data_IF_513279419133
#
_entry.id   IF_513279419133
#
_cell.length_a   1.000
_cell.length_b   1.000
_cell.length_c   1.000
_cell.angle_alpha   90.00
_cell.angle_beta   90.00
_cell.angle_gamma   90.00
#
_symmetry.space_group_name_H-M   'P 1'
#
loop_
_entity.id
_entity.type
_entity.pdbx_description
1 polymer ?
#
# COMPACT_ATOMS: atom_id res chain seq x y z
N UNK A 1 -31.58 -9.83 -9.76
CA UNK A 1 -30.16 -10.55 -9.43
C UNK A 1 -28.72 -10.53 -10.01
N UNK A 2 -28.46 -9.76 -11.34
CA UNK A 2 -27.73 -8.89 -11.97
C UNK A 2 -26.97 -7.72 -10.93
N UNK A 3 -27.59 -7.01 -10.11
CA UNK A 3 -26.62 -5.92 -9.18
C UNK A 3 -26.32 -6.53 -7.90
N UNK A 4 -26.05 -7.93 -7.47
CA UNK A 4 -25.53 -7.91 -6.35
C UNK A 4 -24.50 -8.99 -6.74
N UNK A 5 -24.51 -9.86 -7.35
CA UNK A 5 -22.89 -9.95 -8.20
C UNK A 5 -22.27 -9.27 -8.36
N UNK A 6 -22.55 -7.91 -9.10
CA UNK A 6 -21.67 -6.76 -9.17
C UNK A 6 -21.13 -6.61 -8.11
N UNK A 7 -22.19 -6.31 -7.20
CA UNK A 7 -21.28 -5.51 -5.76
C UNK A 7 -20.37 -6.50 -4.87
N UNK A 8 -20.80 -7.59 -5.25
CA UNK A 8 -19.89 -9.08 -4.67
C UNK A 8 -18.46 -8.80 -4.70
N UNK A 9 -18.53 -8.93 -6.09
CA UNK A 9 -17.30 -9.27 -7.08
C UNK A 9 -16.49 -7.62 -6.73
N UNK A 10 -17.25 -6.83 -6.99
CA UNK A 10 -16.20 -5.54 -6.80
C UNK A 10 -16.09 -5.48 -5.23
N UNK A 11 -16.12 -5.90 -4.32
CA UNK A 11 -15.47 -5.77 -2.54
C UNK A 11 -14.66 -7.00 -3.36
N UNK A 12 -14.76 -8.25 -3.91
CA UNK A 12 -13.79 -8.97 -4.30
C UNK A 12 -12.41 -8.40 -4.62
N UNK A 13 -12.87 -7.61 -5.09
CA UNK A 13 -11.50 -7.07 -6.28
C UNK A 13 -11.06 -5.90 -5.38
N UNK A 14 -11.51 -4.97 -4.60
CA UNK A 14 -11.08 -4.70 -3.67
C UNK A 14 -10.21 -5.46 -2.54
N UNK A 15 -10.51 -6.45 -2.04
CA UNK A 15 -9.87 -7.23 -0.80
C UNK A 15 -8.70 -7.54 -1.39
N UNK A 16 -8.62 -7.93 -2.49
CA UNK A 16 -7.62 -8.87 -3.51
C UNK A 16 -6.22 -7.36 -4.00
N UNK A 17 -7.47 -6.33 -4.11
CA UNK A 17 -6.39 -4.96 -4.29
C UNK A 17 -5.73 -4.58 -2.89
N UNK A 18 -6.28 -4.74 -1.95
CA UNK A 18 -5.70 -4.24 -0.56
C UNK A 18 -4.30 -5.26 -0.12
N UNK A 19 -4.73 -6.43 -0.37
CA UNK A 19 -3.77 -7.33 -0.40
C UNK A 19 -2.15 -7.35 -1.34
N UNK A 20 -2.07 -6.78 -2.40
CA UNK A 20 -1.38 -6.61 -3.30
C UNK A 20 -0.77 -5.02 -3.49
N UNK A 21 -1.70 -3.95 -3.00
CA UNK A 21 -0.98 -2.22 -2.90
C UNK A 21 0.01 -2.43 -2.05
N UNK A 22 0.44 -3.21 -0.82
CA UNK A 22 1.39 -3.09 0.11
C UNK A 22 3.02 -3.35 -0.74
N UNK A 23 2.86 -3.91 -1.63
CA UNK A 23 4.15 -4.62 -2.29
C UNK A 23 4.31 -3.61 -3.26
N UNK A 24 3.63 -2.34 -4.24
CA UNK A 24 4.06 -1.79 -4.88
C UNK A 24 4.84 -0.80 -4.07
N UNK A 25 4.46 -0.60 -2.91
CA UNK A 25 5.23 0.17 -1.76
C UNK A 25 6.89 0.00 -1.19
N UNK A 26 6.40 -1.62 -1.00
CA UNK A 26 7.63 -1.86 -0.79
C UNK A 26 9.11 -1.85 -1.31
N UNK A 27 9.14 -1.51 -2.73
CA UNK A 27 9.95 -1.62 -3.39
C UNK A 27 10.90 -0.30 -3.05
N UNK A 28 10.12 0.57 -2.43
CA UNK A 28 10.70 2.05 -1.90
C UNK A 28 11.68 1.35 -0.23
N UNK A 29 11.33 0.44 0.07
CA UNK A 29 12.41 0.08 1.39
C UNK A 29 13.94 -0.76 1.11
N UNK A 30 13.71 -1.27 -0.34
CA UNK A 30 14.74 -2.05 -0.94
C UNK A 30 15.80 -1.25 -0.90
N UNK A 31 15.68 0.54 -1.66
CA UNK A 31 16.69 0.82 -1.54
C UNK A 31 17.68 0.80 -0.15
N UNK A 32 17.40 0.60 1.15
CA UNK A 32 17.97 0.39 1.98
C UNK A 32 19.27 -0.77 2.46
N UNK A 33 18.93 -1.57 0.89
CA UNK A 33 19.75 -3.12 1.34
C UNK A 33 20.88 -3.21 -0.18
N UNK A 34 20.52 -1.78 -1.03
CA UNK A 34 22.16 -1.56 -1.81
C UNK A 34 23.18 -1.98 -1.16
N UNK A 35 23.36 -3.52 -1.07
CA UNK A 35 24.76 -4.02 -0.43
C UNK A 35 25.78 -4.39 -1.59
N UNK A 36 27.06 -4.73 -1.61
CA UNK A 36 27.97 -4.16 -2.55
C UNK A 36 28.32 -5.66 -3.30
N UNK A 37 27.68 -6.51 -3.56
CA UNK A 37 28.32 -7.49 -4.32
C UNK A 37 27.52 -7.87 -5.96
N UNK A 38 27.51 -7.30 -6.42
CA UNK A 38 27.17 -6.89 -8.02
C UNK A 38 28.29 -6.24 -9.10
N UNK A 39 29.16 -7.46 -9.86
CA UNK A 39 29.76 -6.71 -11.06
C UNK A 39 29.43 -5.65 -11.57
N UNK A 40 28.64 -5.43 -11.39
CA UNK A 40 27.52 -4.05 -11.92
C UNK A 40 27.58 -3.19 -11.10
N UNK A 41 27.69 -1.14 -11.54
CA UNK A 41 28.54 -0.20 -11.21
C UNK A 41 27.05 0.16 -10.07
N UNK A 42 27.08 0.27 -9.06
CA UNK A 42 25.92 0.61 -7.75
C UNK A 42 25.27 1.67 -8.76
N UNK A 43 25.80 2.83 -8.69
CA UNK A 43 24.84 3.90 -9.41
C UNK A 43 23.48 3.26 -10.13
N UNK A 44 24.28 2.23 -11.13
CA UNK A 44 23.18 1.96 -12.03
C UNK A 44 22.06 0.82 -11.58
N UNK A 45 22.25 0.17 -10.41
CA UNK A 45 21.25 -0.37 -9.79
C UNK A 45 20.26 0.48 -8.60
N UNK A 46 21.05 1.21 -8.42
CA UNK A 46 20.82 2.52 -7.72
C UNK A 46 19.39 3.32 -8.42
N UNK A 47 19.66 3.65 -9.59
CA UNK A 47 18.77 4.23 -10.59
C UNK A 47 17.48 3.26 -11.21
N UNK A 48 17.84 2.37 -11.26
CA UNK A 48 17.31 1.19 -11.83
C UNK A 48 16.06 0.80 -10.38
N UNK A 49 16.50 0.87 -9.16
CA UNK A 49 15.75 0.55 -7.88
C UNK A 49 14.76 1.57 -7.98
N UNK A 50 15.08 2.39 -7.37
CA UNK A 50 14.68 4.32 -7.61
C UNK A 50 13.59 4.24 -8.82
N UNK A 51 13.95 4.30 -9.97
CA UNK A 51 12.75 3.80 -11.21
C UNK A 51 11.77 2.86 -11.35
N UNK A 52 12.13 1.78 -10.81
CA UNK A 52 10.60 1.16 -10.33
C UNK A 52 10.24 1.55 -9.06
N UNK A 53 10.55 2.11 -7.59
CA UNK A 53 10.42 2.78 -6.73
C UNK A 53 9.20 4.07 -7.02
N UNK A 54 9.91 4.61 -7.98
CA UNK A 54 8.78 5.86 -8.27
C UNK A 54 7.64 5.28 -9.17
N UNK A 55 7.99 4.24 -10.12
CA UNK A 55 6.94 3.85 -10.64
C UNK A 55 5.86 3.29 -9.95
N UNK A 56 6.16 2.77 -8.94
CA UNK A 56 5.63 2.14 -8.37
C UNK A 56 4.81 2.58 -7.25
N UNK A 57 5.25 3.66 -6.94
CA UNK A 57 4.41 5.00 -5.82
C UNK A 57 3.71 5.68 -6.88
N UNK A 58 3.43 6.12 -8.44
CA UNK A 58 2.73 6.61 -8.70
C UNK A 58 1.82 5.91 -9.78
N UNK A 59 1.91 4.19 -9.37
CA UNK A 59 0.68 3.76 -9.90
C UNK A 59 0.19 3.35 -9.09
N UNK A 60 0.76 3.42 -7.32
CA UNK A 60 -0.21 2.89 -6.51
C UNK A 60 -1.12 4.25 -5.92
N UNK A 61 -0.27 5.51 -6.49
CA UNK A 61 -1.41 6.57 -5.85
C UNK A 61 -2.60 6.81 -7.07
N UNK A 62 -2.24 6.39 -8.39
CA UNK A 62 -3.15 6.61 -9.30
C UNK A 62 -4.23 5.25 -8.98
N UNK A 63 -3.69 3.95 -8.81
CA UNK A 63 -4.56 2.99 -8.10
C UNK A 63 -5.28 3.03 -6.81
N UNK A 64 -4.73 4.17 -5.61
CA UNK A 64 -5.58 4.66 -4.39
C UNK A 64 -6.62 5.33 -4.97
N UNK A 65 -6.50 6.43 -5.97
CA UNK A 65 -7.41 7.06 -6.26
C UNK A 65 -8.69 6.56 -6.93
N UNK A 66 -7.96 5.87 -7.86
CA UNK A 66 -9.82 4.51 -8.17
C UNK A 66 -10.53 3.84 -6.92
N UNK A 67 -9.77 3.76 -5.91
CA UNK A 67 -10.59 2.87 -4.74
C UNK A 67 -11.25 4.24 -4.32
N UNK A 68 -10.62 5.25 -3.66
CA UNK A 68 -11.19 6.47 -2.95
C UNK A 68 -12.36 6.87 -4.14
N UNK A 69 -12.61 6.95 -5.29
CA UNK A 69 -13.81 7.11 -6.17
C UNK A 69 -14.51 5.85 -5.72
N UNK A 70 -14.58 5.03 -5.33
CA UNK A 70 -15.05 3.56 -5.40
C UNK A 70 -16.14 3.90 -4.00
N UNK A 71 -14.88 4.22 -3.04
CA UNK A 71 -15.18 4.48 -1.64
C UNK A 71 -16.51 5.28 -1.96
N UNK A 72 -16.09 6.64 -2.60
CA UNK A 72 -17.64 8.09 -2.47
C UNK A 72 -18.73 7.52 -2.75
N UNK A 73 -18.84 6.32 -3.55
CA UNK A 73 -20.09 5.55 -4.28
C UNK A 73 -20.92 4.79 -3.60
N UNK A 74 -20.03 4.13 -2.61
CA UNK A 74 -20.40 2.94 -1.90
C UNK A 74 -20.99 3.05 -0.75
N UNK A 75 -19.43 4.29 0.45
CA UNK A 75 -19.70 4.94 1.51
C UNK A 75 -20.09 6.45 1.90
N UNK A 76 -20.32 6.63 2.79
CA UNK A 76 -20.74 8.44 3.04
C UNK A 76 -19.40 9.06 3.24
N UNK A 77 -19.30 9.95 2.30
CA UNK A 77 -18.39 10.80 1.56
C UNK A 77 -17.30 11.14 2.98
N UNK A 78 -17.79 11.60 3.90
CA UNK A 78 -17.23 12.00 5.49
C UNK A 78 -16.47 10.96 5.99
N UNK A 79 -16.56 9.81 5.58
CA UNK A 79 -15.93 8.84 6.11
C UNK A 79 -14.77 8.28 5.78
N UNK A 80 -15.00 8.66 3.88
CA UNK A 80 -14.02 8.06 3.27
C UNK A 80 -12.31 8.54 3.64
N UNK A 81 -11.85 9.75 3.82
CA UNK A 81 -10.62 9.87 4.33
C UNK A 81 -9.77 9.15 5.62
N UNK A 82 -10.88 8.85 6.27
CA UNK A 82 -11.01 7.71 7.56
C UNK A 82 -10.55 6.39 6.95
N UNK A 83 -11.20 5.94 5.83
CA UNK A 83 -10.99 4.50 5.49
C UNK A 83 -9.90 4.58 4.53
N UNK A 84 -9.37 5.58 3.71
CA UNK A 84 -8.42 5.79 2.96
C UNK A 84 -7.18 5.74 3.87
N UNK A 85 -7.04 6.43 5.05
CA UNK A 85 -5.70 6.63 6.07
C UNK A 85 -5.77 5.44 6.68
N UNK A 86 -6.56 4.40 7.13
CA UNK A 86 -6.52 3.26 7.46
C UNK A 86 -6.31 1.91 6.67
N UNK A 87 -6.66 2.27 5.33
CA UNK A 87 -5.77 0.90 4.49
C UNK A 87 -4.26 1.87 4.18
N UNK A 88 -4.00 3.10 4.14
CA UNK A 88 -1.80 3.19 4.25
C UNK A 88 -1.35 3.03 5.52
N UNK A 89 -2.13 2.66 6.81
CA UNK A 89 -2.09 2.72 8.05
C UNK A 89 -1.58 0.42 7.79
N UNK A 90 -2.64 -0.06 6.91
CA UNK A 90 -2.68 -1.42 6.56
C UNK A 90 -1.38 -1.30 5.59
N UNK A 91 -1.37 -0.54 4.93
CA UNK A 91 0.23 -0.74 4.20
C UNK A 91 1.63 -0.71 4.78
N UNK A 92 1.26 0.26 5.23
CA UNK A 92 2.71 0.66 6.38
C UNK A 92 3.15 -0.93 7.01
N UNK A 93 1.73 -1.70 7.33
CA UNK A 93 1.96 -2.80 7.90
C UNK A 93 2.48 -4.12 7.07
N UNK A 94 1.85 -3.65 5.97
CA UNK A 94 2.27 -5.43 5.20
C UNK A 94 3.30 -4.55 4.31
N UNK A 95 3.90 -3.66 4.14
CA UNK A 95 5.81 -3.14 4.02
C UNK A 95 6.43 -3.99 5.28
N UNK A 96 5.97 -3.92 6.44
CA UNK A 96 6.76 -4.37 7.36
C UNK A 96 6.59 -5.80 7.72
N UNK A 97 5.62 -6.46 7.19
CA UNK A 97 5.70 -8.30 7.25
C UNK A 97 6.35 -8.45 6.19
N UNK A 98 6.68 -8.14 4.85
CA UNK A 98 7.14 -8.17 4.01
C UNK A 98 8.87 -7.78 4.21
N UNK A 99 9.05 -6.90 5.41
CA UNK A 99 10.63 -6.53 5.09
C UNK A 99 11.50 -7.65 6.18
N UNK A 100 10.42 -7.88 7.40
CA UNK A 100 10.80 -8.03 8.41
C UNK A 100 10.90 -9.40 8.54
N UNK A 101 9.52 -9.80 8.05
CA UNK A 101 9.13 -11.43 8.83
C UNK A 101 9.01 -11.93 6.95
N UNK A 102 9.55 -11.38 5.99
CA UNK A 102 9.33 -12.06 4.38
C UNK A 102 8.32 -12.73 4.52
N UNK A 103 7.02 -12.17 4.79
CA UNK A 103 5.69 -12.44 4.45
C UNK A 103 5.42 -12.09 3.11
N UNK A 104 5.19 -12.88 2.04
CA UNK A 104 4.40 -12.30 0.42
C UNK A 104 2.91 -12.39 0.99
N UNK A 105 2.53 -11.24 0.32
CA UNK A 105 0.65 -11.81 -0.42
C UNK A 105 0.67 -13.18 -0.97
N UNK A 106 1.26 -13.89 -1.45
CA UNK A 106 0.55 -14.99 -1.89
C UNK A 106 0.97 -15.97 -0.56
N UNK A 107 1.89 -15.64 0.33
CA UNK A 107 1.92 -16.71 2.06
C UNK A 107 0.30 -16.91 2.53
N UNK A 108 -0.96 -16.02 2.07
CA UNK A 108 -1.58 -16.15 2.55
C UNK A 108 -2.93 -17.48 1.59
N UNK A 109 -1.99 -17.69 0.63
CA UNK A 109 -2.84 -18.85 -0.14
C UNK A 109 -1.59 -20.25 0.36
N UNK A 110 -0.87 -20.05 0.57
CA UNK A 110 0.33 -21.40 0.71
C UNK A 110 0.42 -21.59 2.26
N UNK A 111 0.39 -20.72 3.34
CA UNK A 111 0.49 -20.95 4.34
C UNK A 111 -0.13 -19.96 5.44
N UNK A 112 -1.52 -19.80 5.75
CA UNK A 112 -2.04 -18.70 6.13
C UNK A 112 -2.14 -19.22 7.59
N UNK A 113 -2.40 -20.18 8.70
CA UNK A 113 -2.57 -19.94 9.62
C UNK A 113 -1.49 -19.90 10.27
N UNK A 114 0.04 -20.13 9.55
CA UNK A 114 1.28 -19.89 9.83
C UNK A 114 1.59 -17.99 9.83
N UNK A 115 0.38 -17.27 9.27
CA UNK A 115 1.00 -15.85 9.12
C UNK A 115 -0.25 -15.28 10.01
N UNK A 116 -1.21 -15.92 10.08
CA UNK A 116 -2.36 -15.42 11.29
C UNK A 116 -2.05 -15.60 12.62
N UNK A 117 -1.07 -16.82 12.96
CA UNK A 117 -0.63 -16.72 14.29
C UNK A 117 0.31 -15.82 14.81
N UNK A 118 1.24 -15.45 13.24
CA UNK A 118 1.96 -14.41 14.08
C UNK A 118 1.70 -13.13 13.87
N UNK A 119 0.75 -12.58 12.97
CA UNK A 119 -0.06 -11.51 12.87
C UNK A 119 -0.66 -11.41 14.65
N UNK A 120 -1.36 -12.28 15.00
CA UNK A 120 -1.94 -12.75 16.44
C UNK A 120 -0.78 -12.48 17.77
N UNK A 121 0.09 -12.64 17.50
CA UNK A 121 1.02 -12.90 18.62
C UNK A 121 1.82 -11.43 18.07
N UNK A 122 1.96 -10.92 17.53
CA UNK A 122 2.36 -9.19 17.27
C UNK A 122 1.44 -8.35 17.27
N UNK A 123 0.68 -8.62 17.36
CA UNK A 123 -0.85 -7.81 17.96
C UNK A 123 -0.76 -7.59 19.19
N UNK A 124 -0.72 -8.60 20.19
CA UNK A 124 -0.46 -9.01 21.46
C UNK A 124 0.82 -8.41 22.45
N UNK A 125 1.63 -8.35 21.26
CA UNK A 125 2.84 -8.19 22.06
C UNK A 125 3.37 -6.59 21.52
N UNK A 126 2.52 -4.87 21.18
CA UNK A 126 2.88 -4.04 21.00
C UNK A 126 4.01 -3.59 21.36
N UNK A 127 4.76 -3.68 22.75
CA UNK A 127 5.52 -2.97 22.78
C UNK A 127 6.54 -3.13 22.66
N UNK A 128 6.56 -4.97 22.35
CA UNK A 128 8.38 -5.45 21.99
C UNK A 128 8.93 -5.07 20.64
N UNK A 129 8.03 -4.49 19.86
CA UNK A 129 8.15 -3.89 18.30
C UNK A 129 7.50 -2.95 17.84
N UNK A 130 8.06 -1.69 19.09
CA UNK A 130 8.15 -0.41 18.49
C UNK A 130 8.54 -0.20 16.75
N UNK A 131 9.85 -0.61 16.45
CA UNK A 131 9.85 -0.46 15.28
C UNK A 131 8.93 -0.61 14.26
N UNK A 132 7.75 -1.69 14.36
CA UNK A 132 7.18 -2.03 13.28
C UNK A 132 6.17 -0.73 13.39
N UNK A 133 5.15 -0.51 14.29
CA UNK A 133 4.15 0.29 14.68
C UNK A 133 4.68 1.77 14.28
N UNK A 134 6.06 2.22 14.37
CA UNK A 134 6.83 3.75 14.08
C UNK A 134 6.47 3.56 12.48
N UNK A 135 7.43 2.60 11.74
CA UNK A 135 7.32 2.41 10.46
C UNK A 135 6.21 2.32 9.80
N UNK A 136 5.16 1.76 10.31
CA UNK A 136 3.88 1.54 9.98
C UNK A 136 3.07 2.94 9.57
N UNK A 137 2.82 3.75 10.84
CA UNK A 137 2.64 4.82 11.17
C UNK A 137 3.67 6.02 10.47
N UNK A 138 4.69 6.02 9.77
CA UNK A 138 5.60 7.08 9.33
C UNK A 138 5.30 6.61 7.34
N UNK A 139 5.17 5.53 6.89
CA UNK A 139 5.09 5.41 6.16
C UNK A 139 3.41 5.40 5.36
N UNK A 140 2.68 5.39 6.50
CA UNK A 140 1.16 5.66 6.40
C UNK A 140 1.01 7.00 6.28
N UNK A 141 1.35 7.60 6.95
CA UNK A 141 1.40 9.18 7.07
C UNK A 141 2.27 10.25 5.64
N UNK A 142 3.58 9.58 5.67
CA UNK A 142 4.03 10.18 4.17
C UNK A 142 3.51 9.58 3.05
N UNK A 143 2.86 8.63 2.68
CA UNK A 143 2.04 7.75 1.55
C UNK A 143 0.58 9.22 1.90
N UNK A 144 -0.12 9.34 2.73
CA UNK A 144 -1.26 9.89 2.93
C UNK A 144 -0.86 11.39 2.07
N UNK A 145 0.25 11.84 2.98
CA UNK A 145 0.53 13.57 2.55
C UNK A 145 1.10 13.39 0.96
N UNK A 146 1.76 12.84 0.23
CA UNK A 146 2.14 12.45 -1.19
C UNK A 146 0.48 12.01 -2.07
N UNK A 147 -0.12 11.03 -1.02
CA UNK A 147 -1.68 11.47 -1.58
C UNK A 147 -2.49 12.45 -1.98
N UNK A 148 -2.68 12.91 -0.74
CA UNK A 148 -3.61 14.52 -0.30
C UNK A 148 -2.90 15.24 -1.88
N UNK A 149 -1.41 15.37 -1.95
CA UNK A 149 -1.03 15.97 -3.00
C UNK A 149 -1.14 15.58 -4.23
N UNK A 150 -1.32 14.80 -4.52
CA UNK A 150 -1.73 14.03 -5.91
C UNK A 150 -2.97 13.89 -6.41
N UNK A 151 -3.92 13.81 -5.45
CA UNK A 151 -5.83 14.37 -5.40
C UNK A 151 -5.55 16.04 -5.60
N UNK A 152 -5.17 16.70 -5.22
CA UNK A 152 -5.23 17.89 -5.46
C UNK A 152 -4.76 18.60 -7.14
N UNK A 153 -3.54 18.04 -7.65
CA UNK A 153 -3.28 18.30 -9.00
C UNK A 153 -4.38 16.99 -10.00
N UNK A 154 -4.90 15.96 -9.58
CA UNK A 154 -5.75 15.20 -10.00
C UNK A 154 -6.98 15.94 -10.57
N UNK A 155 -7.33 16.68 -9.35
CA UNK A 155 -8.62 17.55 -9.39
C UNK A 155 -8.78 18.79 -10.11
N UNK A 156 -7.30 19.78 -10.17
CA UNK A 156 -7.54 20.69 -10.89
C UNK A 156 -7.43 20.68 -12.52
N UNK A 157 -6.89 19.26 -13.18
CA UNK A 157 -7.19 18.79 -14.55
C UNK A 157 -7.89 18.53 -15.04
N UNK A 158 -9.25 18.04 -14.46
CA UNK A 158 -10.41 17.31 -14.41
C UNK A 158 -11.14 18.87 -14.43
N UNK A 159 -11.06 19.82 -13.44
CA UNK A 159 -11.89 21.62 -13.50
C UNK A 159 -11.66 21.98 -15.18
N UNK A 160 -10.46 22.15 -15.35
CA UNK A 160 -9.63 22.79 -16.87
C UNK A 160 -10.37 22.23 -18.17
N UNK A 161 -10.51 21.04 -17.88
CA UNK A 161 -11.08 19.81 -19.09
C UNK A 161 -12.31 20.37 -19.38
N UNK A 162 -12.87 20.68 -18.73
CA UNK A 162 -14.58 20.78 -18.64
C UNK A 162 -14.64 22.69 -18.25
N UNK A 163 -13.86 23.71 -18.62
CA UNK A 163 -14.15 24.93 -18.96
C UNK A 163 -13.98 25.43 -20.13
#
# INVERSE_FOLDING_TARGET
MSKVEDKTTSWGIFFLWLLFFPNAMYIVTDLFHLNESTNVPKWFDLLLLFSAALNGVLMGMSSLYNIEQFLKKNISVKYVPVVVFSLLLLCGYGIYLGRYMRWNSWDIFTQPFGLLMNIAHDVKHPLRKTDSWMLSGLFATWLFILYRYATQVFSKKQTQETA
#
